data_IF_949301459537
#
_entry.id   IF_949301459537
#
_cell.length_a   1.000
_cell.length_b   1.000
_cell.length_c   1.000
_cell.angle_alpha   90.00
_cell.angle_beta   90.00
_cell.angle_gamma   90.00
#
_symmetry.space_group_name_H-M   'P 1'
#
loop_
_entity.id
_entity.type
_entity.pdbx_description
1 polymer ?
#
# COMPACT_ATOMS: atom_id res chain seq x y z
N UNK A 1 -9.21 17.84 -11.51
CA UNK A 1 -10.45 17.83 -12.69
C UNK A 1 -11.37 17.72 -12.31
N UNK A 2 -11.33 16.60 -11.47
CA UNK A 2 -12.98 15.50 -11.03
C UNK A 2 -13.41 16.61 -10.14
N UNK A 3 -13.14 16.96 -8.88
CA UNK A 3 -12.95 17.73 -8.03
C UNK A 3 -13.72 18.91 -8.18
N UNK A 4 -12.77 19.65 -8.72
CA UNK A 4 -13.29 20.98 -9.08
C UNK A 4 -14.14 21.52 -10.08
N UNK A 5 -14.53 20.02 -10.94
CA UNK A 5 -15.63 20.09 -11.90
C UNK A 5 -17.01 19.86 -11.20
N UNK A 6 -17.17 18.83 -10.35
CA UNK A 6 -18.18 18.65 -9.37
C UNK A 6 -18.45 19.90 -8.72
N UNK A 7 -17.52 20.78 -7.85
CA UNK A 7 -17.65 21.74 -7.10
C UNK A 7 -18.27 23.30 -7.87
N UNK A 8 -18.08 22.96 -9.10
CA UNK A 8 -18.26 24.54 -9.94
C UNK A 8 -19.70 24.15 -10.47
N UNK A 9 -19.85 22.92 -10.72
CA UNK A 9 -21.37 22.37 -10.68
C UNK A 9 -22.40 22.54 -10.03
N UNK A 10 -21.80 22.21 -8.08
CA UNK A 10 -22.74 22.84 -7.04
C UNK A 10 -22.71 24.33 -6.97
N UNK A 11 -21.44 25.11 -7.53
CA UNK A 11 -21.50 26.81 -7.56
C UNK A 11 -22.34 27.46 -8.50
N UNK A 12 -22.74 27.25 -9.56
CA UNK A 12 -23.51 26.90 -11.11
C UNK A 12 -24.95 26.82 -10.25
N UNK A 13 -25.26 26.01 -9.51
CA UNK A 13 -26.76 25.56 -9.13
C UNK A 13 -27.27 26.75 -7.94
N UNK A 14 -26.55 27.20 -7.40
CA UNK A 14 -26.97 28.06 -6.71
C UNK A 14 -26.23 28.19 -4.99
N UNK A 15 -24.72 27.58 -5.46
CA UNK A 15 -23.83 28.07 -4.00
C UNK A 15 -24.53 27.30 -3.12
N UNK A 16 -25.00 25.85 -2.79
CA UNK A 16 -25.70 25.50 -1.65
C UNK A 16 -23.86 25.15 -0.99
N UNK A 17 -24.20 25.14 0.35
CA UNK A 17 -23.47 24.93 1.38
C UNK A 17 -22.48 22.90 0.80
N UNK A 18 -21.34 23.35 1.32
CA UNK A 18 -20.81 21.91 1.10
C UNK A 18 -19.98 21.27 2.04
N UNK A 19 -20.61 20.12 2.26
CA UNK A 19 -19.36 19.22 3.59
C UNK A 19 -18.73 18.09 2.51
N UNK A 20 -17.32 18.06 2.80
CA UNK A 20 -16.45 17.33 2.14
C UNK A 20 -16.06 15.68 3.32
N UNK A 21 -15.74 15.15 3.16
CA UNK A 21 -16.24 13.55 3.55
C UNK A 21 -14.58 12.63 3.23
N UNK A 22 -13.99 12.74 3.88
CA UNK A 22 -12.24 12.18 3.96
C UNK A 22 -12.08 11.14 4.25
N UNK A 23 -11.15 10.39 4.19
CA UNK A 23 -10.78 9.27 5.85
C UNK A 23 -9.53 10.02 6.54
N UNK A 24 -8.09 10.50 5.70
CA UNK A 24 -7.30 11.56 5.96
C UNK A 24 -7.63 13.26 6.53
N UNK A 25 -6.81 13.72 7.16
CA UNK A 25 -7.42 15.05 7.23
C UNK A 25 -6.68 15.62 5.99
N UNK A 26 -6.96 16.46 5.40
CA UNK A 26 -6.31 17.68 4.99
C UNK A 26 -5.26 18.27 5.04
N UNK A 27 -4.41 17.84 5.58
CA UNK A 27 -2.98 18.51 5.83
C UNK A 27 -1.70 18.21 5.73
N UNK A 28 -0.67 18.99 5.97
CA UNK A 28 0.84 18.13 5.79
C UNK A 28 0.95 17.50 6.78
N UNK A 29 1.34 16.19 6.20
CA UNK A 29 2.04 14.83 6.97
C UNK A 29 1.22 14.08 7.54
N UNK A 30 -0.49 14.10 6.79
CA UNK A 30 -1.06 13.24 6.64
C UNK A 30 -1.47 12.97 4.88
N UNK A 31 -1.36 14.40 4.36
CA UNK A 31 -1.80 13.98 2.28
C UNK A 31 -0.97 14.77 2.06
N UNK A 32 0.17 14.61 1.05
CA UNK A 32 1.35 15.38 0.22
C UNK A 32 0.64 16.13 -0.17
N UNK A 33 -0.19 15.96 -1.22
CA UNK A 33 -0.68 17.10 -2.05
C UNK A 33 -2.27 17.47 -1.62
N UNK A 34 -2.29 17.71 0.07
CA UNK A 34 -3.30 18.45 0.64
C UNK A 34 -3.84 19.79 0.06
N UNK A 35 -2.52 20.87 0.16
CA UNK A 35 -2.77 22.04 -0.42
C UNK A 35 -3.62 22.30 -1.83
N UNK A 36 -3.41 21.42 -2.77
CA UNK A 36 -3.61 21.49 -4.33
C UNK A 36 -5.39 21.31 -3.67
N UNK A 37 -6.03 20.08 -2.92
CA UNK A 37 -7.41 19.87 -2.54
C UNK A 37 -8.19 21.17 -1.79
N UNK A 38 -7.43 21.77 -0.86
CA UNK A 38 -7.66 22.89 -0.19
C UNK A 38 -7.53 24.56 -1.19
N UNK A 39 -7.26 24.32 -2.01
CA UNK A 39 -6.97 25.94 -2.91
C UNK A 39 -8.25 25.58 -4.08
N UNK A 40 -8.26 24.18 -4.41
CA UNK A 40 -9.99 23.93 -4.68
C UNK A 40 -11.43 24.29 -4.01
N UNK A 41 -11.09 23.76 -2.92
CA UNK A 41 -12.37 23.18 -1.39
C UNK A 41 -12.50 25.06 -1.42
N UNK A 42 -11.50 26.28 -1.13
CA UNK A 42 -11.59 27.25 -0.87
C UNK A 42 -12.36 28.00 -1.75
N UNK A 43 -12.31 27.75 -2.95
CA UNK A 43 -13.17 28.70 -4.19
C UNK A 43 -14.80 28.42 -3.59
N UNK A 44 -14.84 27.64 -3.17
CA UNK A 44 -16.53 26.94 -2.95
C UNK A 44 -17.14 27.48 -1.64
N UNK A 45 -18.65 27.07 -1.18
CA UNK A 45 -19.30 27.43 0.08
C UNK A 45 -18.82 25.93 0.64
N UNK A 46 -17.86 25.32 0.96
CA UNK A 46 -17.52 24.71 1.78
C UNK A 46 -17.72 24.82 3.13
N UNK A 47 -18.48 24.52 4.07
CA UNK A 47 -18.83 24.18 5.74
C UNK A 47 -17.61 23.81 6.83
N UNK A 48 -16.99 22.31 6.39
CA UNK A 48 -16.19 21.86 7.16
C UNK A 48 -15.71 20.49 6.20
N UNK A 49 -14.63 20.02 6.25
CA UNK A 49 -14.27 18.89 5.79
C UNK A 49 -14.53 17.99 7.02
N UNK A 50 -15.23 16.41 7.29
CA UNK A 50 -15.17 15.55 7.91
C UNK A 50 -14.82 13.90 7.63
N UNK A 51 -13.36 13.88 8.35
CA UNK A 51 -12.50 12.46 8.65
C UNK A 51 -12.43 11.96 9.26
N UNK A 52 -11.44 10.90 9.48
CA UNK A 52 -11.74 9.61 10.70
C UNK A 52 -9.91 9.38 10.27
N UNK A 53 -9.35 8.37 10.68
CA UNK A 53 -8.07 8.01 10.31
C UNK A 53 -7.19 8.06 12.23
N UNK A 54 -7.24 9.11 12.68
CA UNK A 54 -7.15 9.44 14.37
C UNK A 54 -8.05 8.31 15.29
N UNK A 55 -8.92 7.92 14.84
CA UNK A 55 -10.23 7.34 15.48
C UNK A 55 -10.71 8.02 17.03
N UNK A 56 -10.32 9.25 17.02
CA UNK A 56 -11.10 10.50 17.93
C UNK A 56 -11.02 11.52 17.55
N UNK A 57 -11.87 12.24 18.30
CA UNK A 57 -12.38 13.48 17.86
C UNK A 57 -11.34 14.79 18.01
N UNK A 58 -11.25 15.45 16.78
CA UNK A 58 -10.34 16.10 17.22
C UNK A 58 -10.45 17.66 16.06
N UNK A 59 -10.28 18.48 16.13
CA UNK A 59 -10.23 19.73 15.28
C UNK A 59 -9.12 20.22 14.36
N UNK A 60 -8.69 20.37 13.33
CA UNK A 60 -7.43 21.16 12.57
C UNK A 60 -8.28 21.83 11.96
N UNK A 61 -7.22 22.93 11.84
CA UNK A 61 -7.41 24.12 10.83
C UNK A 61 -6.76 23.47 9.28
N UNK A 62 -7.42 23.64 7.78
CA UNK A 62 -7.04 22.83 7.30
C UNK A 62 -6.83 24.30 6.16
N UNK A 63 -5.88 25.25 6.28
CA UNK A 63 -5.96 26.35 5.58
C UNK A 63 -7.21 27.08 5.52
N UNK A 64 -7.57 27.21 6.75
CA UNK A 64 -8.58 28.26 6.85
C UNK A 64 -9.84 27.15 7.18
N UNK A 65 -10.53 25.57 6.46
CA UNK A 65 -11.37 25.07 6.62
C UNK A 65 -11.22 24.57 8.16
N UNK A 66 -12.23 23.99 8.51
CA UNK A 66 -12.08 23.20 9.79
C UNK A 66 -12.27 21.91 9.23
N UNK A 67 -11.43 21.13 9.62
CA UNK A 67 -11.41 19.58 9.23
C UNK A 67 -11.65 18.36 10.57
N UNK A 68 -12.74 18.43 11.07
CA UNK A 68 -13.08 17.50 12.15
C UNK A 68 -13.07 16.15 11.83
N UNK A 69 -12.25 15.57 12.67
CA UNK A 69 -11.75 14.48 12.98
C UNK A 69 -12.98 13.91 13.77
N UNK A 70 -13.64 12.21 13.58
CA UNK A 70 -14.61 12.06 14.19
C UNK A 70 -14.47 10.63 14.79
N UNK A 71 -14.55 9.91 15.88
CA UNK A 71 -14.00 8.44 16.87
C UNK A 71 -14.67 7.82 15.47
N UNK A 72 -13.59 6.71 15.62
CA UNK A 72 -14.02 5.44 15.25
C UNK A 72 -15.08 4.73 16.45
N UNK A 73 -16.19 3.60 15.61
CA UNK A 73 -16.55 2.86 16.76
C UNK A 73 -15.83 1.85 17.16
N UNK A 74 -14.28 1.69 16.89
CA UNK A 74 -13.24 0.50 17.66
C UNK A 74 -12.53 1.49 18.32
N UNK A 75 -12.12 1.76 19.80
CA UNK A 75 -10.51 2.96 19.51
C UNK A 75 -9.84 1.66 20.85
N UNK A 76 -8.96 1.71 20.87
CA UNK A 76 -7.79 0.58 21.40
C UNK A 76 -8.08 0.94 22.88
N UNK A 77 -8.04 2.28 23.74
CA UNK A 77 -8.43 2.22 25.05
C UNK A 77 -9.95 2.39 25.07
N UNK A 78 -10.77 1.96 24.52
CA UNK A 78 -12.11 2.49 24.90
C UNK A 78 -12.76 1.15 24.82
N UNK A 79 -13.45 1.00 26.53
CA UNK A 79 -14.07 -0.32 25.92
C UNK A 79 -15.77 -0.16 25.49
N UNK A 80 -16.33 1.07 25.62
CA UNK A 80 -17.54 1.18 24.83
C UNK A 80 -17.65 2.03 23.33
N UNK A 81 -18.30 0.97 22.51
CA UNK A 81 -18.46 1.16 21.08
C UNK A 81 -19.35 2.64 21.37
N UNK A 82 -19.19 3.32 19.87
CA UNK A 82 -20.05 4.85 19.76
C UNK A 82 -19.90 5.24 18.46
N UNK A 83 -20.32 6.62 17.82
CA UNK A 83 -20.41 7.15 17.07
C UNK A 83 -20.68 8.47 17.27
N UNK A 84 -20.42 9.10 16.02
CA UNK A 84 -20.78 11.01 16.01
C UNK A 84 -21.65 11.13 15.40
N UNK A 85 -22.88 12.28 16.42
CA UNK A 85 -24.00 12.60 15.45
C UNK A 85 -23.64 14.25 15.54
N UNK A 86 -24.14 14.18 13.75
CA UNK A 86 -24.24 16.14 13.54
C UNK A 86 -25.49 16.36 12.98
N UNK A 87 -25.38 17.31 13.60
CA UNK A 87 -26.84 18.48 13.50
C UNK A 87 -26.55 19.72 13.14
N UNK A 88 -27.16 19.84 12.20
CA UNK A 88 -27.31 20.97 11.49
C UNK A 88 -28.63 21.86 11.11
N UNK A 89 -28.39 23.37 12.09
CA UNK A 89 -29.92 24.01 12.35
C UNK A 89 -28.89 25.46 11.67
N UNK A 90 -28.77 26.32 12.64
CA UNK A 90 -28.07 27.81 12.98
C UNK A 90 -26.53 27.97 13.19
N UNK A 91 -26.35 26.29 13.36
CA UNK A 91 -24.48 26.05 13.62
C UNK A 91 -24.34 24.22 13.40
N UNK A 92 -23.59 24.15 13.01
CA UNK A 92 -23.12 22.69 12.96
C UNK A 92 -22.47 21.96 14.12
N UNK A 93 -23.28 21.17 14.93
CA UNK A 93 -22.81 20.72 15.97
C UNK A 93 -22.56 19.35 16.35
N UNK A 94 -21.27 18.79 16.69
CA UNK A 94 -20.77 17.76 16.98
C UNK A 94 -21.08 17.15 18.25
N UNK A 95 -21.52 15.59 18.35
CA UNK A 95 -21.87 15.06 19.55
C UNK A 95 -21.28 13.38 19.53
N UNK A 96 -20.54 13.61 20.55
CA UNK A 96 -19.81 12.02 20.56
C UNK A 96 -20.99 11.44 21.24
N UNK A 97 -21.42 9.69 21.04
CA UNK A 97 -22.53 9.38 21.27
C UNK A 97 -21.72 7.47 21.83
N UNK A 98 -21.93 7.69 22.85
CA UNK A 98 -21.79 6.63 23.17
C UNK A 98 -22.46 5.02 23.28
N UNK A 99 -22.11 4.01 23.32
CA UNK A 99 -23.38 3.26 23.51
C UNK A 99 -24.34 2.96 24.97
N UNK A 100 -25.17 3.41 25.31
CA UNK A 100 -25.67 2.92 26.56
C UNK A 100 -25.56 4.40 27.19
N UNK A 101 -24.94 5.52 26.37
CA UNK A 101 -24.73 7.10 27.39
C UNK A 101 -25.18 7.91 26.79
N UNK A 102 -25.55 9.18 27.35
CA UNK A 102 -26.12 10.73 26.71
C UNK A 102 -24.89 11.01 25.54
N UNK A 103 -25.77 11.23 24.85
CA UNK A 103 -24.61 12.01 23.42
C UNK A 103 -24.40 13.35 24.38
N UNK A 104 -22.94 13.84 24.20
CA UNK A 104 -22.22 14.52 24.56
C UNK A 104 -21.83 15.58 23.27
N UNK A 105 -21.81 16.84 23.29
CA UNK A 105 -21.68 17.68 22.58
C UNK A 105 -20.37 17.83 22.77
N UNK A 106 -19.39 18.50 21.81
CA UNK A 106 -17.75 18.30 21.78
C UNK A 106 -17.41 19.67 20.65
N UNK A 107 -17.88 20.15 19.79
CA UNK A 107 -18.36 21.18 18.88
C UNK A 107 -19.09 21.42 18.11
N UNK A 108 -18.86 23.47 18.27
CA UNK A 108 -20.02 23.65 17.38
C UNK A 108 -19.35 24.40 16.45
N UNK A 109 -19.51 24.36 14.86
CA UNK A 109 -18.99 25.26 13.88
C UNK A 109 -20.09 26.51 13.57
N UNK A 110 -19.89 27.37 13.14
CA UNK A 110 -21.30 28.52 12.52
C UNK A 110 -21.18 27.88 11.10
N UNK A 111 -22.41 27.89 10.92
CA UNK A 111 -23.26 27.22 9.47
C UNK A 111 -23.60 28.62 9.03
N UNK A 112 -23.05 28.88 7.63
CA UNK A 112 -23.72 30.04 6.65
C UNK A 112 -22.69 30.09 5.32
N UNK A 113 -22.95 31.19 4.55
CA UNK A 113 -22.13 31.66 3.31
C UNK A 113 -20.56 31.80 3.89
N UNK A 114 -19.73 31.51 3.07
CA UNK A 114 -17.91 30.60 3.50
C UNK A 114 -17.27 32.02 2.38
N UNK A 115 -16.91 32.52 2.61
CA UNK A 115 -15.73 32.99 1.94
C UNK A 115 -14.57 32.89 2.53
N UNK A 116 -13.15 32.52 1.55
CA UNK A 116 -12.05 31.82 2.22
C UNK A 116 -11.30 33.15 1.74
N UNK A 117 -10.19 33.84 2.85
CA UNK A 117 -9.49 34.76 2.63
C UNK A 117 -8.30 34.52 1.19
N UNK A 118 -7.01 35.00 1.58
CA UNK A 118 -6.04 34.72 0.68
C UNK A 118 -5.51 32.95 1.34
N UNK A 119 -4.43 32.50 0.66
CA UNK A 119 -4.04 31.12 1.06
C UNK A 119 -3.02 31.85 1.53
N UNK A 120 -2.35 31.49 3.07
CA UNK A 120 -1.36 31.10 3.04
C UNK A 120 -0.25 30.27 2.79
N UNK A 121 0.72 30.66 1.61
CA UNK A 121 1.69 30.21 0.75
C UNK A 121 3.07 29.86 1.62
N UNK A 122 3.35 30.03 2.62
CA UNK A 122 3.94 30.08 3.87
C UNK A 122 4.23 28.41 4.00
N UNK A 123 3.18 28.05 4.25
CA UNK A 123 2.92 26.69 4.52
C UNK A 123 2.90 25.63 3.60
N UNK A 124 3.01 25.33 2.83
CA UNK A 124 3.07 25.32 1.33
C UNK A 124 4.36 23.97 1.57
N UNK A 125 4.99 23.23 0.53
CA UNK A 125 5.62 21.85 0.30
C UNK A 125 6.66 23.07 -0.30
N UNK A 126 8.21 23.11 0.16
CA UNK A 126 9.10 22.71 -0.47
C UNK A 126 9.30 22.09 -1.16
N UNK A 127 9.43 22.68 -2.59
CA UNK A 127 10.15 21.99 -3.95
C UNK A 127 11.52 22.20 -4.61
N UNK A 128 12.01 23.23 -3.72
CA UNK A 128 13.18 23.74 -4.21
C UNK A 128 14.43 22.80 -4.59
N UNK A 129 14.52 21.78 -3.79
CA UNK A 129 15.54 20.21 -4.13
C UNK A 129 15.10 20.11 -5.41
N UNK A 130 14.19 19.90 -6.42
CA UNK A 130 14.15 19.29 -7.50
C UNK A 130 14.73 20.05 -8.35
N UNK A 131 14.87 21.47 -8.01
CA UNK A 131 15.72 22.29 -8.68
C UNK A 131 17.51 22.10 -8.60
N UNK A 132 17.68 21.35 -7.90
CA UNK A 132 18.89 20.70 -7.53
C UNK A 132 19.66 19.75 -8.25
N UNK A 133 18.63 18.73 -8.40
CA UNK A 133 18.59 17.19 -9.26
C UNK A 133 18.22 17.29 -10.83
N UNK A 134 19.13 18.47 -11.80
CA UNK A 134 18.96 18.93 -13.18
C UNK A 134 18.78 17.74 -13.87
N UNK A 135 19.83 16.77 -13.64
CA UNK A 135 19.70 15.75 -14.39
C UNK A 135 18.65 14.64 -14.55
N UNK A 136 17.71 14.37 -13.76
CA UNK A 136 16.48 13.77 -13.71
C UNK A 136 15.46 14.61 -14.53
N UNK A 137 15.06 13.95 -15.27
CA UNK A 137 14.24 14.23 -16.34
C UNK A 137 13.03 13.14 -16.66
N UNK A 138 12.08 13.97 -16.45
CA UNK A 138 10.75 13.12 -16.45
C UNK A 138 10.43 12.72 -18.07
N UNK A 139 10.29 11.38 -18.08
CA UNK A 139 10.94 10.67 -19.89
C UNK A 139 8.97 10.90 -20.48
N UNK A 140 7.89 10.63 -19.38
CA UNK A 140 6.72 10.96 -19.94
C UNK A 140 6.18 10.74 -18.40
N UNK A 141 4.90 10.84 -18.56
CA UNK A 141 3.80 10.85 -17.61
C UNK A 141 2.08 10.27 -17.82
N UNK A 142 1.54 9.49 -17.57
CA UNK A 142 0.12 9.11 -17.97
C UNK A 142 -0.42 9.24 -16.52
N UNK A 143 -1.61 9.74 -16.91
CA UNK A 143 -2.65 9.27 -16.12
C UNK A 143 -3.79 8.19 -16.70
N UNK A 144 -3.82 7.14 -15.24
CA UNK A 144 -4.29 6.20 -15.18
C UNK A 144 -5.80 6.13 -15.12
N UNK A 145 -7.04 5.86 -14.75
CA UNK A 145 -8.60 5.83 -14.43
C UNK A 145 -8.70 5.68 -13.15
N UNK A 146 -7.72 4.79 -12.42
CA UNK A 146 -7.52 4.73 -10.87
C UNK A 146 -6.98 4.93 -10.57
N UNK A 147 -6.60 5.06 -8.94
CA UNK A 147 -5.70 4.68 -7.98
C UNK A 147 -4.43 3.32 -8.25
N UNK A 148 -3.05 3.54 -8.35
CA UNK A 148 -2.38 2.63 -8.61
C UNK A 148 -1.76 1.85 -6.87
N UNK A 149 -2.14 0.99 -6.81
CA UNK A 149 -1.24 0.20 -5.50
C UNK A 149 -0.78 -0.89 -6.12
N UNK A 150 -0.38 -1.57 -7.13
CA UNK A 150 0.59 -2.38 -7.96
C UNK A 150 1.63 -1.97 -8.02
N UNK A 151 3.17 -2.49 -7.74
CA UNK A 151 4.03 -2.10 -8.08
C UNK A 151 4.76 -2.25 -9.77
N UNK A 152 4.75 -1.66 -10.68
CA UNK A 152 4.65 -1.90 -11.61
C UNK A 152 6.07 -2.94 -12.20
N UNK A 153 6.05 -3.78 -13.27
CA UNK A 153 6.63 -4.58 -13.67
C UNK A 153 7.34 -4.74 -15.25
N UNK A 154 8.40 -4.62 -15.58
CA UNK A 154 8.56 -4.90 -16.95
C UNK A 154 9.64 -6.21 -17.73
N UNK A 155 9.40 -6.06 -19.06
CA UNK A 155 10.17 -7.15 -19.70
C UNK A 155 11.17 -6.10 -20.76
N UNK A 156 11.45 -5.31 -20.12
CA UNK A 156 12.35 -4.44 -21.30
C UNK A 156 11.89 -3.58 -22.54
N UNK A 157 10.97 -3.67 -22.51
CA UNK A 157 10.15 -3.01 -23.76
C UNK A 157 8.84 -2.26 -23.42
N UNK A 158 7.90 -3.39 -22.45
CA UNK A 158 6.84 -2.74 -21.72
C UNK A 158 6.76 -2.86 -20.41
N UNK A 159 5.45 -1.87 -19.92
CA UNK A 159 5.31 -1.53 -18.40
C UNK A 159 4.00 -2.25 -18.43
N UNK A 160 3.78 -2.93 -17.31
CA UNK A 160 2.76 -3.93 -17.07
C UNK A 160 1.94 -3.29 -15.19
N UNK A 161 0.92 -2.94 -15.40
CA UNK A 161 0.56 -2.53 -14.16
C UNK A 161 -1.24 -2.15 -13.88
N UNK A 162 -1.67 -2.69 -12.60
CA UNK A 162 -2.87 -2.63 -12.51
C UNK A 162 -3.19 -1.23 -11.66
N UNK A 163 -4.87 -1.14 -11.92
CA UNK A 163 -5.45 -0.28 -10.90
C UNK A 163 -6.34 -0.33 -10.32
N UNK A 164 -6.81 0.43 -9.31
CA UNK A 164 -8.00 0.16 -8.30
C UNK A 164 -9.23 0.14 -8.93
N UNK A 165 -9.58 0.41 -10.08
CA UNK A 165 -11.19 0.36 -10.76
C UNK A 165 -10.87 -0.86 -12.08
N UNK A 166 -9.69 -1.57 -11.84
CA UNK A 166 -9.87 -3.05 -12.31
C UNK A 166 -8.95 -3.10 -13.83
N UNK A 167 -8.26 -2.20 -14.12
CA UNK A 167 -7.32 -1.92 -15.59
C UNK A 167 -6.15 -2.61 -15.33
N UNK A 168 -6.17 -3.72 -16.10
CA UNK A 168 -4.24 -4.39 -16.28
C UNK A 168 -3.81 -3.64 -17.88
N UNK A 169 -3.19 -2.38 -17.87
CA UNK A 169 -2.38 -1.53 -18.98
C UNK A 169 -1.21 -2.58 -19.18
N UNK A 170 -0.58 -2.41 -20.35
CA UNK A 170 0.35 -2.19 -20.95
C UNK A 170 0.90 -1.63 -21.66
N UNK A 171 1.95 -0.53 -21.47
CA UNK A 171 2.28 0.73 -21.66
C UNK A 171 3.53 0.45 -22.48
N UNK A 172 4.31 1.24 -23.42
CA UNK A 172 5.71 1.61 -24.15
C UNK A 172 6.19 1.87 -22.79
N UNK A 173 7.84 1.45 -22.75
CA UNK A 173 8.22 1.44 -21.52
C UNK A 173 8.93 3.21 -21.64
N UNK A 174 9.34 3.40 -23.10
CA UNK A 174 10.34 4.59 -23.43
C UNK A 174 9.01 5.47 -23.79
N UNK A 175 7.86 5.49 -24.19
CA UNK A 175 7.13 6.83 -24.03
C UNK A 175 5.54 6.70 -23.61
N UNK A 176 5.08 5.80 -22.51
CA UNK A 176 4.32 5.80 -21.95
C UNK A 176 3.04 5.51 -22.82
N UNK A 177 3.50 5.29 -24.21
CA UNK A 177 1.91 5.33 -25.37
C UNK A 177 1.33 3.81 -24.57
N UNK A 178 -0.02 3.87 -24.36
CA UNK A 178 -0.93 2.00 -24.63
C UNK A 178 -0.63 1.59 -25.44
N UNK A 179 0.09 0.00 -24.95
CA UNK A 179 -0.11 -1.05 -26.21
C UNK A 179 -1.09 -1.76 -26.01
N UNK A 180 -2.17 -1.79 -25.03
CA UNK A 180 -3.08 -2.29 -24.95
C UNK A 180 -3.70 -2.27 -23.06
N UNK A 181 -5.06 -2.70 -23.10
CA UNK A 181 -5.58 -2.74 -21.95
C UNK A 181 -6.42 -3.81 -21.79
N UNK A 182 -6.67 -4.61 -20.46
CA UNK A 182 -7.15 -6.08 -20.03
C UNK A 182 -8.47 -5.15 -18.71
N UNK A 183 -9.57 -5.61 -18.91
CA UNK A 183 -10.29 -5.01 -17.74
C UNK A 183 -11.25 -6.17 -16.91
N UNK A 184 -11.13 -6.29 -15.83
CA UNK A 184 -11.52 -7.47 -15.18
C UNK A 184 -12.40 -6.53 -14.15
N UNK A 185 -12.95 -5.73 -14.37
CA UNK A 185 -13.99 -5.11 -13.96
C UNK A 185 -14.11 -5.34 -11.79
N UNK A 186 -13.13 -5.25 -11.34
CA UNK A 186 -12.86 -5.29 -10.14
C UNK A 186 -11.51 -4.86 -10.08
N UNK A 187 -10.92 -4.69 -9.04
CA UNK A 187 -9.59 -3.92 -8.36
C UNK A 187 -8.72 -5.01 -8.68
N UNK A 188 -7.34 -4.24 -9.17
CA UNK A 188 -5.74 -5.29 -9.68
C UNK A 188 -5.30 -4.50 -8.13
N UNK A 189 -4.93 -5.17 -7.35
CA UNK A 189 -3.95 -4.65 -5.96
C UNK A 189 -2.62 -5.08 -5.84
N UNK A 190 -2.25 -5.99 -6.57
CA UNK A 190 -1.50 -7.29 -6.09
C UNK A 190 -0.41 -6.57 -7.60
N UNK A 191 0.80 -6.73 -7.46
CA UNK A 191 2.01 -5.99 -8.29
C UNK A 191 1.52 -7.73 -9.13
N UNK A 192 2.02 -7.50 -10.82
CA UNK A 192 2.14 -8.38 -11.65
C UNK A 192 3.31 -9.20 -11.43
N UNK A 193 3.41 -10.45 -12.53
CA UNK A 193 4.74 -10.61 -12.71
C UNK A 193 4.61 -11.07 -14.20
N UNK A 194 5.85 -10.57 -14.87
CA UNK A 194 5.81 -10.96 -16.29
C UNK A 194 7.09 -11.89 -16.82
N UNK A 195 7.12 -12.92 -17.51
CA UNK A 195 8.35 -13.96 -18.01
C UNK A 195 8.17 -14.64 -19.04
N UNK A 196 8.74 -14.23 -20.02
CA UNK A 196 8.72 -15.76 -21.52
C UNK A 196 7.18 -15.21 -21.76
N UNK A 197 6.88 -14.09 -22.03
CA UNK A 197 5.66 -13.37 -22.50
C UNK A 197 3.95 -14.05 -22.15
N UNK A 198 4.48 -13.88 -21.13
CA UNK A 198 3.31 -14.25 -20.12
C UNK A 198 3.07 -13.05 -18.99
N UNK A 199 1.82 -12.44 -18.51
CA UNK A 199 1.60 -11.81 -17.74
C UNK A 199 0.53 -12.36 -17.00
N UNK A 200 1.22 -12.50 -14.96
CA UNK A 200 0.08 -13.24 -14.46
C UNK A 200 0.14 -12.28 -13.74
N UNK A 201 -1.40 -12.17 -12.96
CA UNK A 201 -1.58 -11.31 -11.81
C UNK A 201 -3.21 -11.63 -11.19
N UNK A 202 -3.31 -11.31 -9.90
CA UNK A 202 -4.59 -11.62 -9.46
C UNK A 202 -5.82 -10.34 -9.43
N UNK A 203 -6.84 -10.67 -9.45
CA UNK A 203 -7.92 -10.06 -9.38
C UNK A 203 -9.28 -9.49 -8.45
N UNK A 204 -9.56 -8.65 -7.66
CA UNK A 204 -10.26 -8.98 -6.74
C UNK A 204 -12.24 -9.30 -6.81
N UNK A 205 -11.92 -9.73 -8.36
CA UNK A 205 -13.08 -10.37 -9.12
C UNK A 205 -13.20 -11.62 -9.05
N UNK A 206 -11.87 -12.16 -8.29
CA UNK A 206 -11.30 -14.14 -7.78
C UNK A 206 -10.77 -14.79 -8.72
N UNK A 207 -10.42 -13.93 -9.60
CA UNK A 207 -9.72 -14.58 -10.34
C UNK A 207 -8.11 -14.44 -10.54
N UNK A 208 -7.29 -15.57 -10.97
CA UNK A 208 -5.92 -15.10 -11.43
C UNK A 208 -5.89 -15.36 -12.75
N UNK A 209 -4.93 -14.33 -13.38
CA UNK A 209 -4.99 -14.15 -15.01
C UNK A 209 -3.79 -14.80 -15.75
N UNK A 210 -3.90 -15.36 -16.79
CA UNK A 210 -2.70 -15.07 -17.88
C UNK A 210 -2.87 -14.85 -18.89
N UNK A 211 -1.93 -13.40 -19.74
CA UNK A 211 -2.11 -12.88 -20.17
C UNK A 211 -1.05 -12.71 -21.56
N UNK A 212 -1.37 -13.13 -22.57
CA UNK A 212 -0.29 -12.98 -23.33
C UNK A 212 0.49 -11.19 -23.46
N UNK A 213 1.61 -10.97 -23.03
CA UNK A 213 1.99 -10.36 -23.10
C UNK A 213 2.68 -8.87 -23.83
N UNK A 214 2.63 -9.55 -24.66
CA UNK A 214 2.40 -8.73 -26.09
C UNK A 214 0.86 -8.53 -26.56
N UNK A 215 0.02 -8.83 -26.96
CA UNK A 215 -1.39 -8.67 -27.21
C UNK A 215 -2.36 -8.07 -26.12
N UNK A 216 -2.53 -8.71 -24.96
CA UNK A 216 -3.15 -8.09 -23.97
C UNK A 216 -4.52 -9.50 -24.05
N UNK A 217 -4.00 -10.29 -24.63
CA UNK A 217 -5.25 -11.83 -24.71
C UNK A 217 -4.87 -12.63 -23.65
N UNK A 218 -6.49 -13.10 -23.18
CA UNK A 218 -6.45 -13.82 -21.80
C UNK A 218 -6.05 -15.27 -22.63
N UNK A 219 -5.07 -15.93 -21.78
CA UNK A 219 -4.49 -17.62 -22.28
C UNK A 219 -5.37 -18.14 -21.38
N UNK A 220 -5.69 -17.69 -20.02
CA UNK A 220 -6.35 -18.83 -19.09
C UNK A 220 -6.83 -17.55 -18.09
N UNK A 221 -7.41 -18.14 -16.97
CA UNK A 221 -7.85 -18.19 -15.74
C UNK A 221 -8.40 -18.35 -14.80
N UNK A 222 -8.23 -18.70 -13.66
CA UNK A 222 -8.61 -19.25 -12.70
C UNK A 222 -9.03 -18.97 -11.70
N UNK A 223 -10.64 -19.34 -11.28
CA UNK A 223 -11.24 -18.82 -10.58
C UNK A 223 -10.60 -19.46 -8.95
N UNK A 224 -10.92 -18.60 -8.30
CA UNK A 224 -10.78 -18.27 -6.77
C UNK A 224 -12.04 -18.36 -5.87
N UNK A 225 -12.20 -18.62 -4.92
CA UNK A 225 -13.11 -18.27 -3.55
C UNK A 225 -12.80 -17.01 -3.32
N UNK A 226 -11.47 -16.25 -3.46
CA UNK A 226 -11.53 -15.09 -2.66
C UNK A 226 -10.87 -13.95 -3.36
N UNK A 227 -10.99 -12.85 -3.30
CA UNK A 227 -10.37 -12.20 -3.97
C UNK A 227 -8.45 -12.32 -3.72
N UNK A 228 -8.06 -11.94 -4.84
CA UNK A 228 -6.49 -12.41 -5.18
C UNK A 228 -6.05 -10.96 -5.26
N UNK A 229 -5.32 -10.34 -4.00
CA UNK A 229 -4.84 -9.53 -4.09
C UNK A 229 -3.32 -9.30 -3.80
N UNK A 230 -2.71 -10.71 -3.87
CA UNK A 230 -1.35 -11.05 -3.64
C UNK A 230 -1.29 -10.84 -4.72
N UNK A 231 0.58 -9.97 -4.58
CA UNK A 231 1.82 -10.09 -5.65
C UNK A 231 1.91 -11.82 -6.26
N UNK A 232 2.12 -11.47 -7.43
CA UNK A 232 2.80 -12.47 -8.05
C UNK A 232 4.26 -12.54 -8.36
N UNK A 233 4.79 -13.91 -8.52
CA UNK A 233 6.36 -14.34 -8.81
C UNK A 233 6.19 -15.45 -9.87
N UNK A 234 6.85 -15.24 -10.73
CA UNK A 234 7.59 -16.07 -11.75
C UNK A 234 8.86 -16.77 -11.83
N UNK A 235 9.25 -18.16 -11.83
CA UNK A 235 10.19 -18.57 -11.77
C UNK A 235 10.35 -20.13 -12.45
N UNK A 236 11.00 -19.97 -13.64
CA UNK A 236 11.03 -21.31 -14.15
C UNK A 236 9.49 -21.46 -15.48
N UNK A 237 9.04 -20.57 -15.25
CA UNK A 237 7.81 -20.88 -15.76
C UNK A 237 6.75 -21.37 -15.09
N UNK A 238 6.65 -21.32 -13.91
CA UNK A 238 6.14 -21.30 -12.75
C UNK A 238 5.49 -20.11 -12.05
N UNK A 239 4.15 -19.41 -12.07
CA UNK A 239 3.83 -18.74 -11.37
C UNK A 239 3.51 -19.06 -10.18
N UNK A 240 3.86 -18.43 -8.84
CA UNK A 240 3.42 -18.70 -7.68
C UNK A 240 2.86 -17.08 -6.81
N UNK A 241 1.31 -17.09 -6.44
CA UNK A 241 0.59 -16.58 -6.19
C UNK A 241 -0.11 -16.79 -5.12
N UNK A 242 -0.56 -15.83 -3.92
CA UNK A 242 -1.64 -16.28 -2.79
C UNK A 242 -2.62 -15.77 -3.06
N UNK A 243 -3.99 -16.71 -3.08
CA UNK A 243 -5.10 -16.21 -2.88
C UNK A 243 -5.67 -15.65 -1.25
N UNK A 244 -7.03 -14.57 -1.40
CA UNK A 244 -7.39 -14.53 -0.35
C UNK A 244 -8.23 -15.37 0.43
N UNK A 245 -8.27 -16.80 -0.19
CA UNK A 245 -9.16 -17.79 0.01
C UNK A 245 -8.18 -18.81 1.02
N UNK A 246 -6.85 -18.40 1.36
CA UNK A 246 -5.68 -18.79 2.24
C UNK A 246 -5.30 -20.06 1.55
N UNK A 247 -4.71 -20.05 0.26
CA UNK A 247 -4.14 -20.46 -0.55
C UNK A 247 -3.26 -20.03 -1.20
N UNK A 248 -1.67 -20.91 -1.41
CA UNK A 248 -0.74 -20.61 -2.43
C UNK A 248 -0.68 -21.68 -3.55
N UNK A 249 -0.38 -21.00 -4.43
CA UNK A 249 -1.12 -21.30 -5.94
C UNK A 249 0.48 -21.43 -6.80
N UNK A 250 1.16 -22.84 -6.93
CA UNK A 250 1.71 -22.82 -8.59
C UNK A 250 1.21 -22.86 -9.62
N UNK A 251 1.30 -22.39 -10.17
CA UNK A 251 0.49 -22.40 -11.92
C UNK A 251 1.69 -22.34 -13.13
N UNK A 252 1.28 -23.25 -14.35
CA UNK A 252 2.32 -23.14 -15.24
C UNK A 252 1.57 -21.75 -16.14
N UNK A 253 2.30 -21.36 -16.34
CA UNK A 253 2.07 -19.39 -17.12
C UNK A 253 1.46 -19.82 -18.24
N UNK A 254 1.87 -21.15 -19.19
CA UNK A 254 1.43 -21.52 -20.50
C UNK A 254 -0.25 -22.04 -20.62
N UNK A 255 -0.22 -22.69 -19.89
CA UNK A 255 -1.56 -23.78 -19.72
C UNK A 255 -2.63 -22.62 -18.82
N UNK A 256 -2.07 -22.57 -17.79
CA UNK A 256 -2.42 -21.96 -16.54
C UNK A 256 -2.85 -23.53 -15.62
N UNK A 257 -1.93 -24.72 -15.94
CA UNK A 257 -2.82 -25.48 -15.38
C UNK A 257 -1.68 -25.57 -13.59
N UNK A 258 -2.63 -25.56 -12.44
CA UNK A 258 -2.08 -25.61 -11.43
C UNK A 258 -1.30 -26.98 -11.02
N UNK A 259 -0.33 -27.07 -10.74
CA UNK A 259 0.94 -27.55 -10.38
C UNK A 259 0.48 -28.20 -9.18
N UNK A 260 0.51 -27.13 -8.02
CA UNK A 260 0.15 -27.60 -7.25
C UNK A 260 -0.66 -26.72 -6.32
N UNK A 261 -1.18 -26.76 -4.84
CA UNK A 261 -2.11 -25.78 -4.37
C UNK A 261 -1.60 -25.74 -2.64
N UNK A 262 -1.60 -25.20 -1.88
CA UNK A 262 -1.19 -25.66 -0.34
C UNK A 262 -2.50 -24.46 0.20
N UNK A 263 -3.55 -25.25 1.08
CA UNK A 263 -4.31 -24.87 1.42
C UNK A 263 -4.49 -24.60 2.98
N UNK A 264 -3.42 -24.76 3.55
CA UNK A 264 -3.34 -25.14 5.06
C UNK A 264 -3.25 -23.75 5.93
N UNK A 265 -3.22 -22.53 5.17
CA UNK A 265 -3.14 -20.57 5.42
C UNK A 265 -4.72 -20.20 5.94
N UNK A 266 -4.25 -19.88 7.30
CA UNK A 266 -5.36 -19.52 7.96
C UNK A 266 -6.12 -18.41 7.20
N UNK A 267 -5.17 -17.27 6.67
CA UNK A 267 -5.77 -15.68 6.19
C UNK A 267 -4.76 -15.99 4.93
N UNK A 268 -4.92 -14.51 4.51
CA UNK A 268 -5.02 -14.30 2.90
C UNK A 268 -3.36 -13.89 2.99
N UNK A 269 -3.02 -13.80 1.60
CA UNK A 269 -1.83 -13.66 1.48
C UNK A 269 -1.36 -12.32 0.32
N UNK A 270 -0.75 -11.43 1.03
CA UNK A 270 -0.48 -10.24 -0.19
C UNK A 270 1.00 -9.72 -0.53
N UNK A 271 1.55 -10.37 -0.01
CA UNK A 271 3.35 -10.28 0.31
C UNK A 271 3.65 -10.71 -1.16
N UNK A 272 4.50 -10.43 -1.86
CA UNK A 272 5.22 -10.89 -3.39
C UNK A 272 5.92 -11.85 -2.57
N UNK A 273 6.04 -13.32 -3.02
CA UNK A 273 6.80 -14.37 -2.65
C UNK A 273 7.75 -14.34 -3.42
N UNK A 274 8.86 -15.28 -2.66
CA UNK A 274 10.31 -15.02 -2.90
C UNK A 274 10.74 -16.14 -2.98
N UNK A 275 11.54 -16.92 -4.36
CA UNK A 275 12.30 -17.87 -4.55
C UNK A 275 13.80 -18.10 -4.10
N UNK A 276 13.73 -18.73 -3.57
CA UNK A 276 15.61 -18.61 -3.04
C UNK A 276 15.85 -20.21 -3.11
N UNK A 277 16.77 -20.73 -3.92
CA UNK A 277 16.99 -21.86 -3.90
C UNK A 277 15.91 -22.86 -4.37
N UNK A 278 15.51 -24.01 -3.64
CA UNK A 278 14.28 -24.76 -3.93
C UNK A 278 13.18 -24.74 -3.12
N UNK A 279 13.05 -23.25 -2.50
CA UNK A 279 11.80 -22.78 -1.68
C UNK A 279 11.01 -21.85 -1.66
N UNK A 280 9.88 -21.40 -2.06
CA UNK A 280 9.20 -21.06 -1.35
C UNK A 280 8.80 -19.60 0.26
N UNK A 281 9.50 -18.59 -0.09
CA UNK A 281 8.65 -18.19 0.66
C UNK A 281 8.06 -16.81 0.89
N UNK A 282 6.79 -16.99 1.89
CA UNK A 282 6.14 -15.32 1.86
C UNK A 282 5.72 -15.16 3.24
N UNK A 283 4.87 -13.79 3.78
CA UNK A 283 4.04 -14.12 4.94
C UNK A 283 2.91 -13.96 4.69
N UNK A 284 1.91 -14.07 5.94
CA UNK A 284 0.68 -14.27 5.60
C UNK A 284 -0.13 -13.36 7.18
N UNK A 285 -1.08 -13.11 6.72
CA UNK A 285 -1.70 -12.24 8.06
C UNK A 285 -2.27 -13.01 8.71
N UNK A 286 -2.00 -14.11 8.89
CA UNK A 286 -2.28 -15.29 10.05
C UNK A 286 -1.23 -15.10 10.83
N UNK A 287 -0.39 -14.70 11.30
CA UNK A 287 1.04 -14.00 11.74
C UNK A 287 2.18 -15.03 11.71
N UNK A 288 2.58 -15.93 10.66
CA UNK A 288 3.10 -16.61 9.82
C UNK A 288 3.81 -16.00 8.85
N UNK A 289 5.33 -16.79 8.75
CA UNK A 289 5.82 -16.85 7.82
C UNK A 289 6.08 -18.02 7.36
N UNK A 290 6.02 -18.48 5.92
CA UNK A 290 5.91 -19.43 5.57
C UNK A 290 7.83 -20.09 4.41
N UNK A 291 8.12 -21.44 4.71
CA UNK A 291 8.65 -21.42 3.16
C UNK A 291 7.76 -23.18 3.19
N UNK A 292 7.59 -22.91 1.84
CA UNK A 292 7.25 -24.40 1.08
C UNK A 292 8.40 -24.71 0.66
N UNK A 293 8.22 -26.41 -0.22
CA UNK A 293 9.17 -26.80 -1.05
C UNK A 293 8.70 -26.46 -2.67
N UNK A 294 9.59 -26.21 -3.60
CA UNK A 294 8.97 -25.80 -5.15
C UNK A 294 8.45 -26.93 -5.67
N UNK A 295 8.97 -27.95 -5.28
CA UNK A 295 8.69 -29.35 -6.40
C UNK A 295 7.39 -29.82 -6.28
N UNK A 296 6.66 -29.75 -4.94
CA UNK A 296 5.51 -29.96 -4.72
C UNK A 296 4.33 -29.00 -3.02
N UNK A 297 5.09 -27.92 -3.29
CA UNK A 297 4.30 -27.49 -2.21
C UNK A 297 3.72 -27.30 -0.88
N UNK A 298 4.77 -28.89 -0.28
CA UNK A 298 5.27 -29.42 1.17
C UNK A 298 5.23 -28.13 1.91
N UNK A 299 5.15 -28.17 2.93
CA UNK A 299 5.54 -27.43 4.26
C UNK A 299 7.26 -27.66 4.65
N UNK A 300 8.19 -26.87 4.42
CA UNK A 300 9.39 -26.63 4.61
C UNK A 300 9.59 -26.71 6.15
N UNK A 301 8.92 -25.53 6.51
CA UNK A 301 8.94 -25.03 7.72
C UNK A 301 8.31 -23.41 7.92
N UNK A 302 7.78 -23.06 9.22
CA UNK A 302 7.00 -22.12 9.62
C UNK A 302 7.88 -21.11 10.71
N UNK A 303 7.43 -19.69 10.65
CA UNK A 303 7.86 -18.77 11.55
C UNK A 303 6.74 -18.27 11.96
N UNK A 304 6.86 -18.07 13.82
CA UNK A 304 6.02 -16.36 13.79
C UNK A 304 6.31 -15.93 14.70
N UNK A 305 6.50 -14.47 14.54
CA UNK A 305 7.15 -13.18 15.07
C UNK A 305 6.94 -13.35 16.85
N UNK A 306 6.02 -14.27 17.58
CA UNK A 306 5.59 -14.01 18.73
C UNK A 306 4.57 -13.16 19.19
N UNK A 307 3.88 -12.76 17.76
CA UNK A 307 2.44 -11.99 18.07
C UNK A 307 1.35 -12.72 17.86
N UNK A 308 0.41 -12.20 18.36
CA UNK A 308 -1.17 -12.85 18.03
C UNK A 308 -2.13 -11.94 17.39
N UNK A 309 -1.21 -10.55 17.37
CA UNK A 309 -2.00 -9.80 16.49
C UNK A 309 -2.11 -9.59 15.13
N UNK A 310 -3.04 -10.28 14.09
CA UNK A 310 -2.75 -10.15 12.56
C UNK A 310 -2.45 -8.82 12.32
N UNK A 311 -2.04 -7.82 12.69
CA UNK A 311 -1.67 -6.57 12.36
C UNK A 311 -0.28 -6.46 12.43
N UNK A 312 0.47 -7.53 13.13
CA UNK A 312 1.92 -7.24 13.26
C UNK A 312 2.48 -8.76 12.42
N UNK A 313 1.51 -9.13 11.79
CA UNK A 313 2.29 -10.04 10.49
C UNK A 313 3.15 -9.62 9.59
N UNK A 314 3.99 -10.79 9.17
CA UNK A 314 5.16 -10.34 8.40
C UNK A 314 4.18 -10.58 6.53
N UNK A 315 3.04 -9.99 6.77
CA UNK A 315 2.18 -10.47 5.68
C UNK A 315 2.38 -9.43 4.03
N UNK A 316 2.58 -8.16 4.36
CA UNK A 316 3.01 -7.00 3.38
C UNK A 316 4.36 -6.87 2.78
N UNK A 317 5.43 -7.28 3.72
CA UNK A 317 6.95 -7.40 3.11
C UNK A 317 7.10 -8.12 2.22
N UNK A 318 8.37 -7.67 0.85
CA UNK A 318 8.48 -8.57 -0.10
C UNK A 318 9.86 -8.91 0.17
N UNK A 319 10.20 -10.41 1.20
CA UNK A 319 11.09 -10.90 1.60
C UNK A 319 12.50 -10.73 0.43
N UNK A 320 13.81 -10.83 0.80
CA UNK A 320 14.52 -11.02 -0.38
C UNK A 320 15.59 -11.80 0.83
N UNK A 321 16.57 -12.50 0.35
CA UNK A 321 17.61 -13.71 0.79
C UNK A 321 19.13 -13.42 -0.35
N UNK A 322 19.56 -13.70 0.78
CA UNK A 322 21.45 -13.60 0.13
C UNK A 322 22.13 -14.58 1.02
N UNK A 323 23.07 -15.61 1.15
CA UNK A 323 23.94 -15.91 1.82
C UNK A 323 23.55 -17.40 2.55
N UNK A 324 22.63 -17.71 2.16
CA UNK A 324 21.30 -18.98 2.59
C UNK A 324 20.54 -18.08 4.31
N UNK A 325 20.41 -16.88 3.81
CA UNK A 325 19.29 -16.12 5.05
C UNK A 325 18.22 -15.87 4.40
N UNK A 326 17.32 -15.37 4.97
CA UNK A 326 15.78 -14.62 4.60
C UNK A 326 15.72 -13.57 5.45
N UNK A 327 15.63 -12.26 4.80
CA UNK A 327 15.69 -10.89 5.12
C UNK A 327 13.86 -10.34 5.46
N UNK A 328 13.65 -10.02 6.23
CA UNK A 328 12.00 -9.85 6.48
C UNK A 328 11.81 -8.46 7.39
N UNK A 329 10.59 -7.52 7.46
CA UNK A 329 10.58 -6.94 7.96
C UNK A 329 8.81 -6.72 8.04
N UNK A 330 8.45 -6.82 9.37
CA UNK A 330 6.90 -6.47 10.25
C UNK A 330 6.64 -5.36 10.40
N UNK A 331 5.24 -5.02 10.73
CA UNK A 331 4.39 -3.73 10.88
C UNK A 331 4.52 -3.93 12.71
N UNK A 332 5.61 -5.09 13.49
CA UNK A 332 5.91 -5.04 14.84
C UNK A 332 7.26 -4.30 14.84
N UNK A 333 7.74 -3.61 13.58
CA UNK A 333 8.92 -2.90 13.94
C UNK A 333 10.44 -3.39 14.10
N UNK A 334 10.37 -4.67 13.43
CA UNK A 334 11.51 -5.88 13.67
C UNK A 334 12.05 -5.78 12.18
N UNK A 335 13.35 -5.50 11.85
CA UNK A 335 14.12 -6.52 11.15
C UNK A 335 14.38 -7.47 11.81
N UNK A 336 13.73 -8.84 10.33
CA UNK A 336 14.62 -10.62 11.29
C UNK A 336 15.54 -10.99 10.41
N UNK A 337 16.17 -11.16 10.74
CA UNK A 337 17.09 -12.56 9.58
C UNK A 337 16.82 -13.96 9.90
N UNK A 338 16.21 -15.19 9.02
CA UNK A 338 15.83 -16.63 9.21
C UNK A 338 17.12 -17.18 8.55
N UNK A 339 17.49 -18.08 8.77
CA UNK A 339 18.02 -18.85 8.43
C UNK A 339 17.16 -19.98 6.84
N UNK A 340 17.45 -20.24 6.10
CA UNK A 340 16.75 -20.05 4.72
C UNK A 340 16.29 -21.65 4.94
N UNK A 341 17.06 -22.33 5.36
CA UNK A 341 17.07 -23.89 5.35
C UNK A 341 15.86 -24.36 6.49
N UNK A 342 15.95 -23.50 7.40
CA UNK A 342 15.38 -24.05 8.81
C UNK A 342 14.32 -23.04 9.43
N UNK A 343 14.65 -22.24 9.04
CA UNK A 343 13.47 -20.83 9.36
C UNK A 343 14.14 -20.36 10.89
N UNK A 344 14.96 -21.01 11.51
CA UNK A 344 15.84 -20.46 12.88
C UNK A 344 16.32 -18.63 12.53
N UNK A 345 16.01 -18.26 14.19
CA UNK A 345 15.71 -17.28 14.00
C UNK A 345 17.48 -16.74 13.76
N UNK A 346 18.11 -16.21 13.07
CA UNK A 346 19.83 -16.10 12.77
C UNK A 346 19.92 -14.74 13.82
N UNK A 347 19.08 -13.34 13.59
CA UNK A 347 19.44 -12.37 14.27
C UNK A 347 17.86 -11.88 14.26
N UNK A 348 17.49 -11.03 15.28
CA UNK A 348 16.25 -9.79 15.38
C UNK A 348 16.68 -8.99 16.02
N UNK A 349 16.39 -7.83 15.21
CA UNK A 349 16.34 -6.09 15.86
C UNK A 349 15.12 -4.87 15.69
N UNK A 350 14.98 -4.49 16.42
CA UNK A 350 14.46 -3.33 16.19
C UNK A 350 14.55 -1.56 16.67
N UNK A 351 15.88 -1.60 16.74
CA UNK A 351 16.50 -0.38 16.86
C UNK A 351 16.67 0.74 15.64
N UNK A 352 16.61 0.29 14.52
CA UNK A 352 15.87 1.08 13.38
C UNK A 352 14.59 1.60 13.19
N UNK A 353 13.75 0.50 14.20
CA UNK A 353 12.02 0.42 13.91
C UNK A 353 11.37 0.94 11.91
N UNK A 354 12.21 -0.26 11.79
CA UNK A 354 11.68 -0.75 10.02
C UNK A 354 10.20 -1.44 9.96
N UNK A 355 9.61 -1.57 8.75
CA UNK A 355 8.43 -1.60 9.27
C UNK A 355 7.52 -2.73 7.79
N UNK A 356 7.92 -2.60 6.80
CA UNK A 356 7.35 -3.38 5.70
C UNK A 356 8.10 -3.05 4.07
N UNK A 357 9.68 -2.52 4.74
CA UNK A 357 10.60 -2.16 3.38
C UNK A 357 11.69 -3.14 3.67
N UNK A 358 12.06 -3.88 2.20
CA UNK A 358 13.76 -4.35 2.88
C UNK A 358 13.97 -4.96 1.28
N UNK A 359 14.88 -4.29 0.58
CA UNK A 359 15.59 -4.36 -0.57
C UNK A 359 16.87 -5.05 -0.30
N UNK A 360 17.74 -5.49 -1.10
CA UNK A 360 19.15 -5.85 -1.53
C UNK A 360 19.91 -5.55 -2.71
N UNK A 361 20.99 -5.55 -2.29
CA UNK A 361 21.79 -4.74 -3.13
C UNK A 361 22.10 -5.94 -4.46
N UNK A 362 22.27 -5.34 -5.78
CA UNK A 362 23.28 -6.32 -7.22
C UNK A 362 24.10 -7.05 -6.55
N UNK A 363 24.99 -7.30 -5.57
CA UNK A 363 26.05 -8.18 -5.81
C UNK A 363 25.43 -8.59 -4.03
N UNK A 364 24.31 -8.92 -4.01
CA UNK A 364 23.86 -9.35 -3.02
C UNK A 364 24.94 -9.54 -1.40
N UNK A 365 24.97 -8.73 -1.21
CA UNK A 365 26.01 -8.26 0.23
C UNK A 365 25.10 -7.14 0.98
N UNK A 366 24.72 -5.96 0.51
CA UNK A 366 23.92 -4.99 1.36
C UNK A 366 22.14 -5.39 1.05
N UNK A 367 21.73 -5.56 2.66
CA UNK A 367 20.35 -4.99 2.80
C UNK A 367 20.02 -3.90 3.10
N UNK A 368 18.87 -3.00 2.32
CA UNK A 368 18.22 -2.08 2.76
C UNK A 368 17.24 -1.79 3.26
N UNK A 369 16.95 -1.22 3.96
CA UNK A 369 15.59 -0.91 4.91
C UNK A 369 15.17 1.01 4.83
N UNK A 370 14.00 1.35 4.72
CA UNK A 370 13.67 2.48 5.22
C UNK A 370 12.83 2.53 6.32
N UNK A 371 13.34 2.80 7.19
CA UNK A 371 12.71 3.40 8.24
C UNK A 371 11.47 4.34 8.36
N UNK A 372 10.70 3.98 9.75
CA UNK A 372 9.65 4.78 9.65
C UNK A 372 9.82 6.43 10.29
N UNK A 373 10.62 6.47 9.87
CA UNK A 373 11.56 7.94 10.30
C UNK A 373 12.56 7.92 9.52
N UNK A 374 13.15 9.24 8.87
CA UNK A 374 14.16 9.90 7.98
C UNK A 374 15.01 9.08 7.56
N UNK A 375 15.62 7.73 8.32
CA UNK A 375 16.30 7.04 8.27
C UNK A 375 16.31 5.78 7.25
N UNK A 376 17.87 5.86 6.12
CA UNK A 376 17.97 4.46 5.61
C UNK A 376 19.00 3.91 5.93
N UNK A 377 18.79 2.36 6.73
CA UNK A 377 19.58 1.48 7.09
C UNK A 377 19.98 0.65 6.14
N UNK A 378 21.52 0.11 6.12
CA UNK A 378 22.04 -0.51 5.15
C UNK A 378 22.59 -1.53 5.84
N UNK A 379 22.74 -2.73 5.80
CA UNK A 379 23.16 -3.65 6.67
C UNK A 379 24.22 -4.45 5.90
N UNK A 380 25.07 -5.37 6.60
CA UNK A 380 25.87 -6.17 5.69
C UNK A 380 24.80 -8.03 5.46
N UNK A 381 24.39 -8.36 4.64
CA UNK A 381 24.07 -9.96 4.11
C UNK A 381 24.80 -10.83 4.75
N UNK A 382 26.06 -10.88 4.45
CA UNK A 382 26.91 -12.28 4.84
C UNK A 382 27.08 -12.03 6.44
N UNK A 383 26.70 -11.66 7.09
CA UNK A 383 27.23 -12.14 8.00
C UNK A 383 26.13 -12.48 8.89
N UNK A 384 26.59 -13.21 10.71
CA UNK A 384 25.35 -14.12 11.01
C UNK A 384 24.89 -12.66 12.27
N UNK A 385 25.46 -11.64 12.30
CA UNK A 385 25.22 -10.54 13.26
C UNK A 385 24.72 -9.70 12.40
N UNK A 386 23.90 -8.23 13.55
CA UNK A 386 23.67 -7.21 13.02
C UNK A 386 25.33 -6.14 12.63
N UNK A 387 25.15 -6.52 11.35
CA UNK A 387 26.22 -5.29 10.97
C UNK A 387 25.62 -4.07 10.41
N UNK A 388 26.22 -2.64 11.07
CA UNK A 388 25.07 -1.66 9.68
C UNK A 388 26.76 -1.30 9.41
N UNK A 389 26.56 -1.69 7.76
CA UNK A 389 27.57 -0.54 7.15
C UNK A 389 27.40 1.01 6.77
N UNK A 390 25.99 1.55 6.63
CA UNK A 390 25.57 2.42 7.24
C UNK A 390 24.82 3.21 7.16
N UNK A 391 24.27 4.51 7.81
CA UNK A 391 23.24 4.81 7.72
C UNK A 391 23.13 6.10 7.29
N UNK A 392 22.28 6.58 6.40
CA UNK A 392 21.82 7.99 6.20
C UNK A 392 20.94 8.59 6.78
N UNK A 393 20.39 9.58 7.31
CA UNK A 393 19.53 10.77 7.54
C UNK A 393 19.19 11.57 6.43
N UNK A 394 17.71 11.10 5.69
CA UNK A 394 17.40 12.13 5.05
C UNK A 394 16.35 12.91 4.72
N UNK A 395 15.74 13.10 6.06
CA UNK A 395 15.33 14.28 6.46
C UNK A 395 13.77 13.97 5.83
N UNK A 396 13.20 13.13 5.57
CA UNK A 396 12.17 12.48 4.72
C UNK A 396 10.62 12.72 5.87
N UNK A 397 10.75 13.04 6.98
CA UNK A 397 9.88 12.88 8.22
C UNK A 397 9.21 11.31 8.74
N UNK A 398 8.78 12.02 9.64
CA UNK A 398 7.66 10.17 9.35
C UNK A 398 6.84 9.53 8.57
N UNK A 399 7.11 8.60 8.04
CA UNK A 399 6.29 7.59 7.11
C UNK A 399 5.69 6.80 8.03
N UNK A 400 4.51 6.74 7.44
CA UNK A 400 3.95 5.14 8.42
C UNK A 400 4.37 3.56 7.47
N UNK A 401 4.50 3.78 6.36
CA UNK A 401 4.34 3.13 5.22
C UNK A 401 5.17 3.37 4.29
N UNK A 402 6.69 3.27 4.74
CA UNK A 402 8.07 3.85 3.77
C UNK A 402 8.13 3.20 2.42
N UNK A 403 8.19 3.87 1.25
CA UNK A 403 8.84 3.09 -0.09
C UNK A 403 9.83 1.86 0.42
N UNK A 404 9.67 1.48 -0.69
CA UNK A 404 11.28 0.21 -0.56
C UNK A 404 11.95 0.97 -1.32
N UNK A 405 13.41 0.71 -0.71
CA UNK A 405 14.79 1.29 -1.46
C UNK A 405 15.23 0.29 -2.21
N UNK A 406 14.97 0.66 -3.29
CA UNK A 406 15.82 0.09 -4.71
C UNK A 406 17.21 0.70 -4.64
N UNK A 407 18.23 -0.26 -5.54
CA UNK A 407 19.58 -0.02 -5.65
C UNK A 407 19.56 -0.03 -7.26
N UNK A 408 20.20 1.31 -7.33
CA UNK A 408 20.24 1.56 -9.43
C UNK A 408 21.63 1.12 -9.79
#
# INVERSE_FOLDING_TARGET
AWLQHNLDSVSRAGNAPIFVFTHYPLRNGDVDNWYEVTDVLRQHNVQCIMGGHYHRNLLFDCDGIADVLNRSNLRDKDTINGYSIITITDSIRFYEKRIGLDAEHWLSLPFGYKEYGPTDTSIRPDFSVNKEYKNVKRLWHKALKGGIYSTPVTDGSSLYIGDDVGVMYSLNLKSGTTNWIFDTGMRIIGSPAVSDGVVVFGSANYNIYGLDAKTGKELWHIATNQAVMGAATIHNGVAYIGGGDGRMFAIDIYSGEVKWAFDELKNYVLTRPLVYNDKLYFGTWDTHFYALHLADGSLAWKWNNGRTNPKLSPASVWPVAADGKIFITAPDRYFTCLDAETGAVVWRTNEYKVRETVGLSEDEKTIYSKCMWDTIVALDATTHDVQVSWVSNAEFGYEHNPAMPLEK
#
